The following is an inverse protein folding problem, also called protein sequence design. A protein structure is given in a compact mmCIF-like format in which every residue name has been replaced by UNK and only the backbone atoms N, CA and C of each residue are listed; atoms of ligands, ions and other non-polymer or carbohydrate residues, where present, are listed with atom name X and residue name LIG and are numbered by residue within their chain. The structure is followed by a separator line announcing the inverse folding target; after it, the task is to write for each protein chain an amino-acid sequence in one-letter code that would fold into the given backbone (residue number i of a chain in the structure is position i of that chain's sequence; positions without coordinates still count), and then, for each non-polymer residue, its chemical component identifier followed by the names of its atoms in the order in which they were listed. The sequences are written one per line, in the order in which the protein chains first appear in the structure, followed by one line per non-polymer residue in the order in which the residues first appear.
data_IF_973915429648
#
_entry.id   IF_973915429648
#
_cell.length_a   1.000
_cell.length_b   1.000
_cell.length_c   1.000
_cell.angle_alpha   90.00
_cell.angle_beta   90.00
_cell.angle_gamma   90.00
#
_symmetry.space_group_name_H-M   'P 1'
#
loop_
_entity.id
_entity.type
_entity.pdbx_description
1 polymer ?
#
# COMPACT_ATOMS: atom_id res chain seq x y z
N UNK A 1 -10.71 6.97 24.66
CA UNK A 1 -9.31 6.51 24.16
C UNK A 1 -8.41 7.52 24.78
N UNK A 2 -7.14 6.67 24.82
CA UNK A 2 -5.94 7.81 25.37
C UNK A 2 -5.66 8.51 23.86
N UNK A 3 -5.17 9.76 24.67
CA UNK A 3 -4.93 10.68 23.31
C UNK A 3 -3.43 10.14 23.08
N UNK A 4 -2.94 10.33 21.55
CA UNK A 4 -2.23 9.96 20.25
C UNK A 4 -0.75 10.73 21.35
N UNK A 5 -0.95 12.06 22.13
CA UNK A 5 0.25 12.32 23.27
C UNK A 5 0.82 11.57 24.43
N UNK A 6 -0.33 10.57 24.32
CA UNK A 6 0.24 9.69 25.67
C UNK A 6 0.89 8.38 24.84
N UNK A 7 0.99 8.43 23.83
CA UNK A 7 1.65 6.57 23.12
C UNK A 7 3.21 7.16 22.50
N UNK A 8 4.22 5.99 23.68
CA UNK A 8 5.40 6.39 23.05
C UNK A 8 5.58 5.82 21.65
N UNK A 9 6.55 7.02 21.10
CA UNK A 9 6.78 6.75 19.82
C UNK A 9 6.04 6.11 18.72
N UNK A 10 4.94 6.69 18.86
CA UNK A 10 4.34 6.90 17.71
C UNK A 10 4.41 8.05 16.52
N UNK A 11 4.70 7.66 15.31
CA UNK A 11 4.57 8.48 14.43
C UNK A 11 3.45 9.35 14.56
N UNK A 12 3.41 10.68 14.83
CA UNK A 12 1.90 11.34 14.98
C UNK A 12 1.87 12.46 14.11
N UNK A 13 0.80 11.80 13.55
CA UNK A 13 0.55 12.25 11.72
C UNK A 13 -1.11 12.89 11.97
N UNK A 14 -1.55 14.54 11.77
CA UNK A 14 -2.95 14.85 11.84
C UNK A 14 -3.78 14.43 11.44
N UNK A 15 -3.69 13.56 10.35
CA UNK A 15 -4.57 12.81 9.38
C UNK A 15 -4.67 11.35 9.78
N UNK A 16 -4.52 10.86 10.92
CA UNK A 16 -5.05 9.69 11.20
C UNK A 16 -6.23 9.79 12.59
N UNK A 17 -7.05 8.78 12.02
CA UNK A 17 -8.37 8.63 12.79
C UNK A 17 -7.92 7.63 13.95
N UNK A 18 -7.40 6.30 13.56
CA UNK A 18 -6.91 5.80 14.73
C UNK A 18 -5.77 4.77 15.26
N UNK A 19 -5.11 5.08 16.03
CA UNK A 19 -3.51 4.30 16.50
C UNK A 19 -3.56 2.94 16.36
N UNK A 20 -3.38 1.97 15.36
CA UNK A 20 -2.85 1.11 15.44
C UNK A 20 -1.14 0.79 14.69
N UNK A 21 -0.57 0.38 15.60
CA UNK A 21 0.77 0.24 15.41
C UNK A 21 1.32 -1.26 15.40
N UNK A 22 2.44 -2.13 15.13
CA UNK A 22 3.41 -3.03 14.91
C UNK A 22 4.34 -2.75 16.14
N UNK A 23 5.24 -2.76 17.01
CA UNK A 23 6.22 -3.21 17.67
C UNK A 23 7.20 -3.00 16.64
N UNK A 24 7.19 -3.00 15.84
CA UNK A 24 8.92 -3.01 14.75
C UNK A 24 9.20 -1.64 14.48
N UNK A 25 9.87 -0.95 14.95
CA UNK A 25 10.60 0.35 13.84
C UNK A 25 11.15 -0.20 13.05
N UNK A 26 10.75 1.03 12.58
CA UNK A 26 11.53 0.70 10.65
C UNK A 26 11.95 0.12 10.46
N UNK A 27 10.73 -0.54 9.43
CA UNK A 27 10.43 -1.60 8.40
C UNK A 27 11.14 -1.39 7.04
N UNK A 28 12.49 -2.10 6.77
CA UNK A 28 13.61 -2.41 5.65
C UNK A 28 12.60 -2.93 4.76
N UNK A 29 12.32 -2.08 3.77
CA UNK A 29 11.15 -3.30 2.70
C UNK A 29 11.70 -2.95 0.93
N UNK A 30 12.31 -3.68 0.35
CA UNK A 30 12.07 -3.59 -1.11
C UNK A 30 11.09 -3.53 -1.95
N UNK A 31 10.39 -2.69 -2.71
CA UNK A 31 9.40 -2.86 -3.66
C UNK A 31 10.20 -3.04 -4.76
N UNK A 32 9.19 -3.90 -5.66
CA UNK A 32 9.44 -4.19 -7.03
C UNK A 32 9.67 -3.16 -8.13
N UNK A 33 10.34 -3.55 -8.79
CA UNK A 33 10.89 -2.45 -9.97
C UNK A 33 9.75 -1.94 -10.51
N UNK A 34 8.99 -2.54 -10.97
CA UNK A 34 7.55 -2.51 -11.62
C UNK A 34 7.07 -1.54 -11.00
N UNK A 35 6.65 -1.83 -9.67
CA UNK A 35 5.81 -0.92 -8.71
C UNK A 35 6.51 0.77 -8.35
N UNK A 36 7.84 0.87 -8.16
CA UNK A 36 8.39 2.01 -8.60
C UNK A 36 8.27 2.85 -9.76
N UNK A 37 8.33 1.80 -10.65
CA UNK A 37 8.28 2.52 -11.59
C UNK A 37 6.89 3.23 -12.56
N UNK A 38 5.79 2.34 -11.85
CA UNK A 38 4.96 2.71 -11.86
C UNK A 38 4.20 4.26 -11.44
N UNK A 39 5.35 5.09 -10.95
CA UNK A 39 4.61 6.24 -10.00
C UNK A 39 5.17 7.14 -11.22
N UNK A 40 4.46 8.39 -11.15
CA UNK A 40 4.79 9.86 -11.65
C UNK A 40 6.18 10.25 -11.00
N UNK A 41 7.50 10.39 -11.41
CA UNK A 41 8.71 11.02 -11.16
C UNK A 41 8.42 12.35 -10.00
N UNK A 42 7.45 12.75 -10.07
CA UNK A 42 7.28 14.01 -9.76
C UNK A 42 6.31 14.12 -8.14
N UNK A 43 5.73 12.30 -7.96
CA UNK A 43 5.38 11.94 -6.70
C UNK A 43 6.03 12.42 -5.37
N UNK A 44 5.42 13.15 -4.50
CA UNK A 44 6.66 13.40 -3.30
C UNK A 44 6.11 12.46 -2.38
N UNK A 45 5.67 11.34 -2.65
CA UNK A 45 6.31 10.41 -1.86
C UNK A 45 7.26 9.02 -2.05
N UNK A 46 7.56 9.59 -3.36
CA UNK A 46 9.00 9.00 -3.91
C UNK A 46 9.99 9.64 -3.04
N UNK A 47 10.06 10.45 -3.11
CA UNK A 47 10.84 11.69 -2.07
C UNK A 47 11.09 11.08 -0.73
N UNK A 48 10.00 11.27 -0.34
CA UNK A 48 9.47 11.20 1.47
C UNK A 48 9.61 9.59 1.96
N UNK A 49 9.25 8.80 1.15
CA UNK A 49 9.25 7.27 1.79
C UNK A 49 10.47 6.17 1.20
N UNK A 50 11.04 6.67 -0.03
CA UNK A 50 11.53 5.88 -0.89
C UNK A 50 13.38 6.14 -1.03
N UNK A 51 13.97 5.50 -0.61
CA UNK A 51 15.53 5.37 -0.60
C UNK A 51 16.57 4.43 -1.09
N UNK A 52 17.34 5.00 -2.27
CA UNK A 52 18.85 4.07 -1.98
C UNK A 52 19.92 3.84 -0.88
N UNK A 53 20.04 4.98 0.01
CA UNK A 53 20.80 5.12 1.21
C UNK A 53 19.94 5.67 2.22
N UNK A 54 20.00 4.92 3.74
CA UNK A 54 20.01 5.38 4.49
C UNK A 54 20.45 6.49 5.44
N UNK A 55 21.69 6.70 4.86
CA UNK A 55 22.80 7.98 5.67
C UNK A 55 22.66 9.52 4.62
N UNK A 56 21.93 8.70 3.48
CA UNK A 56 21.98 9.73 2.39
C UNK A 56 20.92 9.57 1.41
N UNK A 57 19.91 10.56 1.72
CA UNK A 57 18.57 9.37 1.06
C UNK A 57 18.11 10.34 -0.25
N UNK A 58 18.80 9.91 -1.29
CA UNK A 58 18.19 10.24 -2.57
C UNK A 58 18.21 9.15 -3.41
N UNK A 59 17.16 9.44 -4.51
CA UNK A 59 16.88 8.58 -5.67
C UNK A 59 17.99 8.96 -6.73
N UNK A 60 18.41 9.75 -6.85
CA UNK A 60 19.13 10.19 -8.32
C UNK A 60 18.09 10.77 -9.35
N UNK A 61 18.27 10.22 -10.42
CA UNK A 61 17.72 10.34 -11.56
C UNK A 61 15.50 10.05 -11.72
N UNK A 62 15.35 9.30 -10.67
CA UNK A 62 14.50 8.45 -10.58
C UNK A 62 14.31 7.22 -11.52
N UNK A 63 15.89 6.71 -12.17
CA UNK A 63 15.80 5.47 -12.80
C UNK A 63 15.86 4.50 -11.44
N UNK A 64 14.79 2.95 -12.05
CA UNK A 64 14.86 2.41 -11.36
C UNK A 64 15.35 0.72 -12.11
N UNK A 65 16.39 0.59 -12.03
CA UNK A 65 17.07 -0.82 -13.11
C UNK A 65 17.53 -2.04 -12.40
N UNK A 66 17.62 -1.69 -10.86
CA UNK A 66 18.22 -3.15 -10.15
C UNK A 66 17.10 -3.08 -9.02
N UNK A 67 16.93 -4.71 -8.90
CA UNK A 67 15.86 -4.87 -8.10
C UNK A 67 16.48 -4.84 -6.08
N UNK A 68 16.64 -4.23 -5.27
CA UNK A 68 16.59 -4.15 -4.21
C UNK A 68 17.70 -3.18 -3.81
N UNK A 69 17.92 -2.17 -4.77
CA UNK A 69 18.25 -1.03 -4.80
C UNK A 69 17.86 0.16 -4.32
N UNK A 70 16.66 0.39 -4.17
CA UNK A 70 15.46 1.10 -3.72
C UNK A 70 14.78 0.31 -2.43
N UNK A 71 15.04 1.06 -1.27
CA UNK A 71 14.24 0.71 -0.34
C UNK A 71 13.54 1.75 0.58
N UNK A 72 12.12 1.29 0.69
CA UNK A 72 11.22 1.76 1.55
C UNK A 72 11.37 2.36 2.96
N UNK A 73 11.14 3.38 3.36
CA UNK A 73 11.16 3.81 4.64
C UNK A 73 10.40 4.73 5.19
N UNK A 74 9.68 3.62 6.12
CA UNK A 74 7.78 3.91 7.00
C UNK A 74 7.74 5.27 7.31
N UNK A 75 8.71 5.85 8.41
CA UNK A 75 8.71 7.06 8.75
C UNK A 75 9.36 8.13 8.18
N UNK A 76 9.62 7.84 6.73
CA UNK A 76 10.08 9.02 5.63
C UNK A 76 11.59 8.70 5.45
N UNK A 77 12.15 8.79 4.59
CA UNK A 77 13.32 8.40 3.98
C UNK A 77 14.30 9.58 4.44
N UNK A 78 13.91 10.66 4.57
CA UNK A 78 14.80 12.08 5.56
C UNK A 78 14.63 12.05 6.75
N UNK A 79 13.58 11.44 7.31
CA UNK A 79 13.29 11.85 8.83
C UNK A 79 14.48 10.85 9.88
N UNK A 80 14.67 11.75 10.92
CA UNK A 80 15.83 11.06 11.87
C UNK A 80 14.87 10.59 12.82
N UNK A 81 13.56 10.46 12.90
CA UNK A 81 12.84 9.39 13.71
C UNK A 81 12.49 8.20 13.22
N UNK A 82 12.54 7.37 14.42
CA UNK A 82 12.90 6.21 14.69
C UNK A 82 10.60 6.09 15.15
N UNK A 83 10.30 5.29 14.61
CA UNK A 83 8.77 5.61 15.11
C UNK A 83 8.00 4.07 14.33
N UNK A 84 6.81 3.90 15.25
CA UNK A 84 6.11 2.51 14.61
C UNK A 84 4.94 3.73 13.63
N UNK A 85 5.16 2.63 12.61
CA UNK A 85 3.94 3.05 11.24
C UNK A 85 2.70 2.74 12.18
N UNK A 86 1.53 3.83 11.86
CA UNK A 86 0.57 3.45 12.18
C UNK A 86 -0.12 2.88 10.90
N UNK A 87 -0.84 1.22 11.24
CA UNK A 87 -1.62 0.81 9.79
C UNK A 87 -3.20 1.00 10.59
N UNK A 88 -3.70 2.04 11.64
CA UNK A 88 -4.63 2.71 11.38
C UNK A 88 -5.41 3.22 10.26
N UNK A 89 -6.22 3.32 10.51
CA UNK A 89 -7.41 4.09 9.87
C UNK A 89 -6.63 5.91 9.85
N UNK A 90 -6.54 6.22 8.27
CA UNK A 90 -6.55 7.83 8.46
C UNK A 90 -7.57 8.04 8.06
N UNK A 91 -7.39 9.84 7.32
CA UNK A 91 -8.41 10.19 6.36
C UNK A 91 -8.22 10.16 4.44
N UNK A 92 -6.72 9.76 4.77
CA UNK A 92 -6.69 9.44 3.33
C UNK A 92 -7.20 7.76 2.53
N UNK A 93 -7.44 7.23 3.58
CA UNK A 93 -7.98 5.83 3.55
C UNK A 93 -9.39 6.15 3.50
N UNK A 94 -10.01 7.10 3.91
CA UNK A 94 -11.48 7.19 3.82
C UNK A 94 -11.72 8.15 2.19
N UNK A 95 -10.74 9.13 2.13
CA UNK A 95 -11.36 9.83 0.80
C UNK A 95 -11.18 8.32 -0.30
N UNK A 96 -9.79 7.61 -0.22
CA UNK A 96 -9.79 6.11 -1.21
C UNK A 96 -10.93 5.24 -1.40
N UNK A 97 -11.66 5.26 -0.21
CA UNK A 97 -12.65 4.28 -0.27
C UNK A 97 -14.06 5.03 -0.95
N UNK A 98 -14.25 6.36 -0.67
CA UNK A 98 -15.18 7.38 -1.34
C UNK A 98 -15.27 7.38 -2.76
N UNK A 99 -13.73 7.56 -3.21
CA UNK A 99 -13.72 7.65 -4.30
C UNK A 99 -13.72 5.97 -5.30
N UNK A 100 -12.97 4.91 -4.92
CA UNK A 100 -13.63 3.41 -4.85
C UNK A 100 -15.11 3.39 -5.25
N UNK A 101 -15.67 3.70 -4.03
CA UNK A 101 -17.43 3.23 -4.10
C UNK A 101 -17.85 4.49 -5.49
N UNK A 102 -17.64 5.51 -5.30
CA UNK A 102 -18.02 6.07 -6.36
C UNK A 102 -18.20 5.95 -7.99
N UNK A 103 -16.45 5.70 -7.96
CA UNK A 103 -15.95 4.87 -9.66
C UNK A 103 -16.85 3.65 -10.07
N UNK A 104 -17.33 3.00 -8.50
CA UNK A 104 -17.90 1.69 -8.78
C UNK A 104 -19.44 2.00 -9.13
N UNK A 105 -20.21 2.71 -8.48
CA UNK A 105 -21.58 3.14 -9.08
C UNK A 105 -21.45 4.33 -10.35
N UNK A 106 -19.88 4.74 -10.76
CA UNK A 106 -20.26 5.35 -12.30
C UNK A 106 -20.42 6.49 -11.88
N UNK A 107 -20.63 7.08 -10.62
CA UNK A 107 -20.19 8.09 -10.44
C UNK A 107 -18.95 9.36 -10.30
N UNK A 108 -18.31 8.74 -11.56
CA UNK A 108 -16.76 9.98 -11.92
C UNK A 108 -16.36 11.21 -11.59
N UNK A 109 -17.01 12.26 -11.75
CA UNK A 109 -16.88 13.55 -10.93
C UNK A 109 -16.23 13.42 -9.61
N UNK A 110 -17.26 12.54 -8.54
CA UNK A 110 -17.16 12.42 -6.90
C UNK A 110 -15.51 12.00 -7.25
N UNK A 111 -15.32 10.72 -7.44
CA UNK A 111 -14.48 9.87 -7.72
C UNK A 111 -13.12 10.58 -8.20
N UNK A 112 -13.53 11.60 -9.29
CA UNK A 112 -11.98 12.35 -9.74
C UNK A 112 -12.37 13.41 -8.09
N UNK A 113 -12.80 14.16 -7.76
CA UNK A 113 -12.43 14.87 -6.93
C UNK A 113 -12.36 14.17 -5.14
N UNK A 114 -12.30 13.11 -4.89
CA UNK A 114 -11.84 12.67 -4.09
C UNK A 114 -10.85 12.05 -4.31
N UNK A 115 -10.64 11.90 -5.40
CA UNK A 115 -8.94 11.84 -5.86
C UNK A 115 -7.86 13.06 -5.55
N UNK A 116 -8.41 14.09 -5.89
CA UNK A 116 -8.00 15.43 -6.04
C UNK A 116 -7.43 16.10 -4.94
N UNK A 117 -8.56 15.52 -3.81
CA UNK A 117 -8.44 16.08 -2.06
C UNK A 117 -7.28 15.16 -2.03
N UNK A 118 -6.35 13.92 -2.18
CA UNK A 118 -4.95 13.72 -1.69
C UNK A 118 -4.02 13.79 -2.86
N UNK A 119 -4.27 13.90 -4.07
CA UNK A 119 -3.17 14.17 -5.06
C UNK A 119 -2.92 15.27 -5.38
N UNK A 120 -3.27 16.43 -5.01
CA UNK A 120 -3.12 17.86 -4.39
C UNK A 120 -1.76 17.57 -3.64
N UNK A 121 -1.85 17.67 -2.85
CA UNK A 121 -1.15 16.92 -1.77
C UNK A 121 0.30 16.04 -1.96
N UNK A 122 0.50 15.53 -2.75
CA UNK A 122 1.30 14.15 -2.99
C UNK A 122 2.35 15.10 -4.60
N UNK A 123 2.36 16.17 -4.94
CA UNK A 123 2.99 16.56 -6.20
C UNK A 123 3.03 17.92 -5.89
N UNK A 124 4.12 18.68 -6.56
CA UNK A 124 4.66 19.83 -6.16
C UNK A 124 3.21 20.91 -7.20
N UNK A 125 2.91 21.76 -6.72
CA UNK A 125 1.71 22.46 -6.61
C UNK A 125 1.55 23.30 -8.11
N UNK A 126 2.91 23.42 -8.72
CA UNK A 126 3.46 24.05 -10.03
C UNK A 126 3.03 22.61 -11.15
N UNK A 127 3.47 21.79 -10.89
CA UNK A 127 3.30 20.26 -11.42
C UNK A 127 1.50 19.49 -11.08
N UNK A 128 1.27 19.96 -10.60
CA UNK A 128 -0.02 19.17 -10.27
C UNK A 128 -1.18 19.44 -11.39
N UNK A 129 -1.70 18.63 -11.72
CA UNK A 129 -2.92 18.62 -12.75
C UNK A 129 -4.09 17.43 -12.07
N UNK A 130 -5.49 17.72 -11.96
CA UNK A 130 -6.37 17.27 -11.95
C UNK A 130 -6.60 16.33 -12.60
N UNK A 131 -6.68 14.89 -12.26
CA UNK A 131 -7.14 13.89 -12.86
C UNK A 131 -8.73 13.42 -13.29
N UNK A 132 -8.70 13.89 -13.99
CA UNK A 132 -10.56 13.69 -14.38
C UNK A 132 -10.64 12.61 -16.21
N UNK A 133 -11.41 11.83 -16.08
CA UNK A 133 -11.33 10.79 -17.12
C UNK A 133 -13.43 10.42 -16.96
N UNK A 134 -13.63 10.46 -18.12
CA UNK A 134 -15.26 9.82 -18.47
C UNK A 134 -15.17 8.24 -18.82
N UNK A 135 -14.00 7.62 -18.20
CA UNK A 135 -14.54 5.99 -18.21
C UNK A 135 -14.20 5.35 -17.19
N UNK A 136 -15.14 4.76 -17.07
CA UNK A 136 -15.40 4.25 -15.67
C UNK A 136 -13.89 3.69 -14.93
N UNK A 137 -13.50 2.50 -16.16
CA UNK A 137 -12.44 1.39 -15.79
C UNK A 137 -10.99 2.44 -15.59
N UNK A 138 -10.87 3.32 -16.45
CA UNK A 138 -9.84 4.01 -16.43
C UNK A 138 -9.53 4.71 -14.70
N UNK A 139 -10.86 5.03 -14.56
CA UNK A 139 -11.06 5.70 -12.97
C UNK A 139 -10.80 4.85 -12.05
N UNK A 140 -11.38 3.68 -12.07
CA UNK A 140 -11.29 2.59 -10.75
C UNK A 140 -9.71 2.12 -11.00
N UNK A 141 -9.20 2.14 -12.09
CA UNK A 141 -7.57 1.80 -11.93
C UNK A 141 -6.84 2.76 -11.11
N UNK A 142 -6.96 4.14 -11.71
CA UNK A 142 -6.38 5.34 -11.44
C UNK A 142 -6.35 4.97 -9.43
N UNK A 143 -8.09 5.03 -9.22
CA UNK A 143 -7.86 4.82 -7.87
C UNK A 143 -6.99 3.62 -6.69
N UNK A 144 -7.13 2.82 -7.11
CA UNK A 144 -6.47 1.26 -7.04
C UNK A 144 -4.98 1.44 -7.02
N UNK A 145 -4.23 2.21 -7.84
CA UNK A 145 -2.70 2.83 -8.34
C UNK A 145 -2.62 3.77 -7.36
N UNK A 146 -3.80 4.54 -6.74
CA UNK A 146 -3.46 5.59 -5.86
C UNK A 146 -3.08 5.21 -4.23
N UNK A 147 -4.31 3.91 -4.18
CA UNK A 147 -4.75 3.11 -3.00
C UNK A 147 -2.93 2.53 -3.00
N UNK A 148 -2.43 1.86 -3.92
CA UNK A 148 -1.32 0.95 -3.24
C UNK A 148 -0.01 2.19 -3.14
N UNK A 149 0.03 3.07 -3.61
CA UNK A 149 0.92 3.85 -3.60
C UNK A 149 0.71 4.90 -1.78
N UNK A 150 -0.14 5.40 -1.64
CA UNK A 150 -0.72 5.79 0.03
C UNK A 150 0.01 4.73 0.76
N UNK A 151 -0.30 3.77 0.43
CA UNK A 151 -0.64 2.75 1.61
C UNK A 151 0.29 1.39 1.60
N UNK A 152 1.73 1.98 0.85
CA UNK A 152 2.49 0.65 0.70
C UNK A 152 3.10 0.28 1.79
N UNK A 153 3.46 -1.17 1.75
CA UNK A 153 4.12 -1.63 2.93
C UNK A 153 2.94 -1.42 4.39
N UNK A 154 1.86 -0.88 4.46
CA UNK A 154 0.78 -0.63 5.59
C UNK A 154 0.12 -1.84 5.92
N UNK A 155 0.47 -2.69 5.04
CA UNK A 155 -0.71 -4.11 5.56
C UNK A 155 -1.97 -3.86 4.57
N UNK A 156 -1.85 -3.35 4.18
CA UNK A 156 -3.88 -2.85 3.30
C UNK A 156 -3.71 -3.71 2.07
N UNK A 157 -2.58 -3.91 1.25
CA UNK A 157 -2.15 -4.70 0.13
C UNK A 157 -2.78 -6.24 0.07
N UNK A 158 -2.47 -6.99 1.30
CA UNK A 158 -3.28 -8.16 1.34
C UNK A 158 -4.41 -8.02 1.21
N UNK A 159 -6.01 -7.02 1.72
CA UNK A 159 -6.99 -7.21 1.49
C UNK A 159 -7.01 -7.01 0.25
N UNK A 160 -6.47 -5.86 -0.42
CA UNK A 160 -6.58 -5.38 -1.74
C UNK A 160 -6.55 -6.32 -2.75
N UNK A 161 -5.33 -7.71 -2.58
CA UNK A 161 -5.03 -8.46 -3.44
C UNK A 161 -6.74 -9.89 -3.55
N UNK A 162 -7.13 -10.01 -2.20
CA UNK A 162 -8.10 -10.55 -1.74
C UNK A 162 -9.36 -10.31 -2.51
N UNK A 163 -9.90 -9.29 -2.28
CA UNK A 163 -11.08 -8.82 -2.89
C UNK A 163 -10.84 -8.57 -4.67
N UNK A 164 -9.65 -7.81 -4.93
CA UNK A 164 -8.99 -8.35 -6.47
C UNK A 164 -9.35 -9.61 -6.77
N UNK A 165 -9.01 -10.31 -6.29
CA UNK A 165 -8.88 -11.79 -6.55
C UNK A 165 -10.60 -12.41 -7.03
N UNK A 166 -11.31 -11.53 -6.06
CA UNK A 166 -12.54 -11.88 -6.27
C UNK A 166 -13.28 -11.25 -7.47
N UNK A 167 -12.72 -10.30 -8.05
CA UNK A 167 -13.29 -9.78 -8.90
C UNK A 167 -12.77 -9.69 -9.91
N UNK A 168 -11.73 -10.54 -10.03
CA UNK A 168 -11.08 -11.07 -11.53
C UNK A 168 -9.76 -10.10 -11.97
N UNK A 169 -9.79 -9.13 -11.16
CA UNK A 169 -8.92 -8.16 -11.69
C UNK A 169 -7.29 -8.20 -10.82
N UNK A 170 -7.07 -9.63 -9.88
CA UNK A 170 -5.47 -10.25 -9.26
C UNK A 170 -4.91 -10.88 -10.36
N UNK A 171 -3.44 -10.04 -10.57
CA UNK A 171 -2.62 -10.94 -11.34
C UNK A 171 -1.99 -11.79 -10.49
N UNK A 172 -1.43 -13.17 -10.75
CA UNK A 172 -0.42 -13.97 -10.50
C UNK A 172 1.09 -12.88 -9.80
N UNK A 173 1.25 -13.67 -8.65
CA UNK A 173 2.44 -13.15 -7.92
C UNK A 173 3.50 -13.39 -7.82
N UNK A 174 4.75 -13.39 -8.16
CA UNK A 174 5.82 -14.01 -7.60
C UNK A 174 6.95 -13.62 -6.80
N UNK A 175 7.36 -14.50 -6.57
CA UNK A 175 8.11 -13.97 -4.95
C UNK A 175 9.69 -14.62 -5.76
N UNK A 176 10.64 -13.70 -5.94
CA UNK A 176 11.86 -13.81 -6.18
C UNK A 176 13.21 -13.98 -5.26
N UNK A 177 14.29 -14.75 -5.52
CA UNK A 177 15.09 -14.75 -4.88
C UNK A 177 16.51 -13.42 -4.70
N UNK A 178 17.54 -13.19 -4.64
CA UNK A 178 18.37 -12.33 -4.59
C UNK A 178 19.07 -12.36 -5.92
N UNK A 179 19.18 -13.58 -7.18
CA UNK A 179 19.24 -13.89 -8.40
C UNK A 179 18.17 -13.64 -9.43
N UNK A 180 17.18 -13.15 -9.29
CA UNK A 180 15.50 -13.37 -9.80
C UNK A 180 15.45 -14.44 -10.00
N UNK A 181 15.50 -15.43 -9.63
CA UNK A 181 14.96 -16.56 -9.86
C UNK A 181 13.68 -16.85 -8.74
N UNK A 182 12.66 -17.35 -9.62
CA UNK A 182 10.82 -17.45 -8.97
C UNK A 182 11.14 -18.56 -8.02
N UNK A 183 11.33 -17.74 -6.77
CA UNK A 183 10.95 -18.74 -5.43
C UNK A 183 9.50 -19.51 -5.28
N UNK A 184 8.80 -19.12 -5.43
CA UNK A 184 7.28 -19.51 -5.66
C UNK A 184 5.83 -18.46 -6.17
N UNK A 185 5.14 -18.66 -6.74
CA UNK A 185 4.12 -18.26 -7.47
C UNK A 185 2.62 -18.32 -6.21
N UNK A 186 1.84 -17.56 -6.64
CA UNK A 186 0.13 -17.53 -6.38
C UNK A 186 -0.32 -16.59 -7.23
N UNK A 187 -1.13 -17.77 -7.70
CA UNK A 187 -1.77 -17.69 -8.43
C UNK A 187 -3.36 -16.78 -8.76
N UNK A 188 -3.44 -15.70 -9.54
CA UNK A 188 -4.79 -14.89 -9.21
C UNK A 188 -5.81 -15.15 -8.44
N UNK A 189 -6.52 -16.51 -8.35
CA UNK A 189 -7.71 -17.45 -7.72
C UNK A 189 -7.13 -18.22 -6.74
N UNK A 190 -5.91 -18.13 -6.33
CA UNK A 190 -5.74 -19.33 -5.27
C UNK A 190 -6.42 -19.07 -3.79
N UNK A 191 -7.13 -20.32 -3.64
CA UNK A 191 -7.45 -20.29 -2.52
C UNK A 191 -6.28 -20.09 -1.05
N UNK A 192 -5.22 -19.71 -1.31
CA UNK A 192 -3.90 -19.54 -0.59
C UNK A 192 -4.22 -17.73 -0.18
N UNK A 193 -5.08 -17.12 -0.96
CA UNK A 193 -5.37 -15.84 -0.41
C UNK A 193 -6.03 -15.99 1.33
N UNK A 194 -6.85 -16.98 1.35
CA UNK A 194 -7.45 -17.08 2.69
C UNK A 194 -6.56 -17.88 3.56
N UNK A 195 -6.20 -17.78 5.12
CA UNK A 195 -5.22 -18.02 5.44
C UNK A 195 -5.72 -19.29 6.38
N UNK A 196 -5.25 -20.19 6.55
CA UNK A 196 -5.64 -21.51 7.25
C UNK A 196 -5.84 -21.26 8.58
N UNK A 197 -6.66 -21.82 9.29
CA UNK A 197 -6.76 -21.48 10.65
C UNK A 197 -5.88 -22.41 11.36
N UNK A 198 -5.09 -22.12 12.52
CA UNK A 198 -4.05 -22.64 13.34
C UNK A 198 -4.12 -23.75 13.47
N UNK A 199 -3.39 -24.67 13.38
CA UNK A 199 -3.66 -26.20 14.10
C UNK A 199 -4.27 -26.49 15.30
N UNK A 200 -3.80 -25.21 16.17
CA UNK A 200 -3.97 -25.25 17.63
C UNK A 200 -5.22 -25.07 17.82
N UNK A 201 -5.98 -23.99 16.87
CA UNK A 201 -7.33 -23.47 17.03
C UNK A 201 -8.07 -24.74 16.80
N UNK A 202 -7.74 -25.79 15.94
CA UNK A 202 -8.53 -26.66 15.30
C UNK A 202 -8.47 -28.27 16.19
N UNK A 203 -6.99 -28.63 17.21
CA UNK A 203 -7.11 -28.69 18.07
C UNK A 203 -8.29 -28.95 19.19
N UNK A 204 -8.32 -28.05 19.63
CA UNK A 204 -9.68 -27.31 20.41
C UNK A 204 -10.96 -27.46 19.61
N UNK A 205 -11.15 -27.54 18.55
CA UNK A 205 -12.56 -26.82 18.01
C UNK A 205 -12.46 -27.82 16.98
N UNK A 206 -12.39 -29.45 17.19
CA UNK A 206 -12.18 -30.59 16.03
C UNK A 206 -12.94 -31.16 15.23
N UNK A 207 -14.37 -30.28 15.23
CA UNK A 207 -15.38 -29.69 14.26
C UNK A 207 -15.32 -29.18 13.50
N UNK A 208 -14.25 -28.09 13.53
CA UNK A 208 -14.38 -26.88 12.80
C UNK A 208 -13.62 -27.02 11.32
N UNK A 209 -14.55 -27.11 9.94
CA UNK A 209 -13.71 -26.91 8.46
C UNK A 209 -12.70 -26.14 8.70
N UNK A 210 -11.57 -27.17 8.01
CA UNK A 210 -9.97 -26.05 7.37
C UNK A 210 -10.54 -25.17 6.22
N UNK A 211 -9.93 -23.95 6.32
CA UNK A 211 -9.51 -23.48 5.00
C UNK A 211 -8.52 -24.26 4.05
N UNK A 212 -9.08 -24.97 3.44
CA UNK A 212 -8.12 -25.97 2.33
C UNK A 212 -7.50 -25.15 1.61
N UNK A 213 -6.28 -25.12 1.45
CA UNK A 213 -5.31 -24.92 0.18
C UNK A 213 -5.17 -25.70 -1.10
N UNK A 214 -5.70 -26.63 -1.11
CA UNK A 214 -5.93 -27.38 -2.48
C UNK A 214 -6.88 -27.49 -3.01
N UNK A 215 -7.01 -27.56 -4.08
CA UNK A 215 -7.86 -27.41 -5.44
C UNK A 215 -8.73 -28.67 -5.50
#
# INVERSE_FOLDING_TARGET
MSSSKDIPNLLKRPDEIYARYGKSISIMMNPSLSFLQSFDIKDLRLKFYYTKSYVSPNLGDYSFNKRGEVMFFSSGATSSSTGYLNCGTSVAEMHLILAEAAARRNDLITACNELDVLRKKRFPANYYVKYESSDQENVINKVLAERSFEFSFNGMRWFDMRRLAAEGRMQTIKRYDASNNVLSTLSADSPKYTLQIPLQVLYFNSDWPQNSWEE
#
